data_IF_823703726467
#
_entry.id   IF_823703726467
#
_cell.length_a   1.000
_cell.length_b   1.000
_cell.length_c   1.000
_cell.angle_alpha   90.00
_cell.angle_beta   90.00
_cell.angle_gamma   90.00
#
_symmetry.space_group_name_H-M   'P 1'
#
loop_
_entity.id
_entity.type
_entity.pdbx_description
1 polymer ?
#
# COMPACT_ATOMS: atom_id res chain seq x y z
N UNK A 1 -2.98 5.34 -2.94
CA UNK A 1 -3.76 6.15 -2.17
C UNK A 1 -2.99 6.22 -0.89
N UNK A 2 -2.77 7.48 -0.35
CA UNK A 2 -2.09 7.44 1.07
C UNK A 2 -3.23 8.01 1.88
N UNK A 3 -3.35 7.09 3.32
CA UNK A 3 -4.30 7.57 4.22
C UNK A 3 -4.17 9.55 4.79
N UNK A 4 -4.83 10.62 5.11
CA UNK A 4 -4.42 10.99 5.97
C UNK A 4 -4.32 10.67 7.22
N UNK A 5 -5.34 9.65 7.83
CA UNK A 5 -4.97 9.19 9.28
C UNK A 5 -3.54 8.21 9.42
N UNK A 6 -3.13 8.07 10.91
CA UNK A 6 -2.28 6.94 10.63
C UNK A 6 -2.64 5.67 11.29
N UNK A 7 -1.74 4.89 10.32
CA UNK A 7 -1.90 3.42 10.61
C UNK A 7 -2.15 3.19 11.97
N UNK A 8 -3.32 2.35 11.90
CA UNK A 8 -4.55 1.96 13.09
C UNK A 8 -5.53 1.86 13.31
N UNK A 9 -5.99 3.33 12.50
CA UNK A 9 -7.10 3.39 12.05
C UNK A 9 -7.65 2.49 10.96
N UNK A 10 -9.02 2.16 10.89
CA UNK A 10 -9.15 1.35 9.95
C UNK A 10 -9.46 1.65 8.44
N UNK A 11 -8.89 1.02 7.26
CA UNK A 11 -8.79 1.53 5.88
C UNK A 11 -9.71 2.16 5.31
N UNK A 12 -11.07 1.36 5.96
CA UNK A 12 -12.57 1.92 5.17
C UNK A 12 -12.52 3.42 6.02
N UNK A 13 -12.39 3.77 7.35
CA UNK A 13 -12.79 4.58 8.13
C UNK A 13 -12.30 6.32 7.58
N UNK A 14 -11.08 5.49 6.82
CA UNK A 14 -10.07 6.74 6.60
C UNK A 14 -10.40 7.62 5.26
N UNK A 15 -9.91 8.97 5.58
CA UNK A 15 -9.58 9.94 4.30
C UNK A 15 -8.66 9.39 3.61
N UNK A 16 -8.49 9.44 1.97
CA UNK A 16 -7.28 9.10 1.77
C UNK A 16 -7.00 10.25 0.31
N UNK A 17 -5.55 10.37 0.28
CA UNK A 17 -5.67 11.14 -1.36
C UNK A 17 -4.87 10.62 -2.21
N UNK A 18 -5.60 10.99 -3.76
CA UNK A 18 -4.64 10.28 -4.79
C UNK A 18 -4.45 11.71 -5.77
N UNK A 19 -3.07 11.60 -6.69
CA UNK A 19 -2.13 11.38 -5.71
C UNK A 19 -1.74 11.31 -3.99
N UNK A 20 -0.81 10.40 -3.81
CA UNK A 20 -0.31 10.52 -2.36
C UNK A 20 0.14 11.95 -2.32
N UNK A 21 0.19 12.95 -0.84
CA UNK A 21 0.24 14.05 -0.64
C UNK A 21 2.22 14.59 0.18
N UNK A 22 2.30 13.16 1.05
CA UNK A 22 3.67 12.86 1.52
C UNK A 22 4.29 11.78 1.30
N UNK A 23 4.23 11.07 1.00
CA UNK A 23 4.90 10.06 0.05
C UNK A 23 5.68 10.75 -0.78
N UNK A 24 7.55 10.32 -0.54
CA UNK A 24 8.21 10.56 -1.92
C UNK A 24 8.25 9.62 -2.83
N UNK A 25 8.94 9.86 -3.94
CA UNK A 25 9.11 9.52 -5.18
C UNK A 25 10.08 7.77 -5.30
N UNK A 26 10.91 7.87 -3.86
CA UNK A 26 11.83 6.49 -3.05
C UNK A 26 10.43 5.57 -2.67
N UNK A 27 9.93 6.07 -2.11
CA UNK A 27 8.96 5.28 -1.21
C UNK A 27 7.63 5.12 -2.31
N UNK A 28 7.12 5.73 -3.04
CA UNK A 28 6.80 4.96 -4.17
C UNK A 28 7.20 4.14 -5.05
N UNK A 29 8.37 3.99 -5.62
CA UNK A 29 9.20 3.15 -6.44
C UNK A 29 9.43 2.02 -5.48
N UNK A 30 9.34 2.04 -3.81
CA UNK A 30 9.73 1.11 -3.03
C UNK A 30 8.13 0.36 -2.82
N UNK A 31 6.95 1.06 -2.55
CA UNK A 31 5.78 0.08 -2.52
C UNK A 31 5.62 -0.53 -4.08
N UNK A 32 5.95 0.19 -5.40
CA UNK A 32 5.49 -0.22 -7.01
C UNK A 32 6.38 -1.74 -6.79
N UNK A 33 7.43 -1.57 -6.44
CA UNK A 33 8.42 -2.47 -6.72
C UNK A 33 7.67 -3.91 -5.52
N UNK A 34 7.81 -3.52 -4.50
CA UNK A 34 6.72 -4.20 -3.46
C UNK A 34 5.59 -5.00 -3.75
N UNK A 35 4.46 -4.03 -4.56
CA UNK A 35 3.16 -4.85 -4.98
C UNK A 35 3.90 -5.41 -5.78
N UNK A 36 4.48 -5.51 -7.37
CA UNK A 36 4.62 -6.51 -8.19
C UNK A 36 5.28 -7.67 -7.70
N UNK A 37 6.15 -7.64 -6.67
CA UNK A 37 6.41 -9.09 -6.37
C UNK A 37 5.71 -9.45 -5.48
N UNK A 38 4.71 -9.39 -4.82
CA UNK A 38 3.84 -9.71 -3.76
C UNK A 38 2.88 -10.50 -4.86
N UNK A 39 2.66 -9.84 -5.68
CA UNK A 39 1.66 -9.77 -7.32
C UNK A 39 1.91 -11.28 -7.78
N UNK A 40 3.35 -11.25 -8.39
CA UNK A 40 3.74 -12.50 -8.72
C UNK A 40 4.32 -13.62 -7.94
N UNK A 41 4.64 -13.22 -6.53
CA UNK A 41 4.60 -14.91 -5.55
C UNK A 41 3.67 -15.29 -5.49
N UNK A 42 2.66 -14.62 -5.31
CA UNK A 42 1.27 -15.30 -4.91
C UNK A 42 0.46 -15.64 -6.83
N UNK A 43 0.82 -15.59 -7.40
CA UNK A 43 0.47 -15.73 -8.08
C UNK A 43 -1.54 -15.49 -8.72
N UNK A 44 -1.22 -13.65 -8.87
CA UNK A 44 -2.37 -13.15 -9.17
C UNK A 44 -2.70 -12.45 -10.48
N UNK A 45 -3.97 -13.23 -10.87
CA UNK A 45 -4.49 -13.10 -12.06
C UNK A 45 -5.83 -12.06 -12.13
N UNK A 46 -5.86 -10.82 -12.29
CA UNK A 46 -6.92 -10.06 -12.22
C UNK A 46 -6.54 -9.03 -11.22
N UNK A 47 -7.12 -8.43 -10.58
CA UNK A 47 -7.32 -7.75 -9.42
C UNK A 47 -6.38 -7.55 -8.15
N UNK A 48 -5.81 -7.13 -7.69
CA UNK A 48 -4.69 -6.87 -6.56
C UNK A 48 -5.11 -5.85 -5.23
N UNK A 49 -5.96 -5.84 -4.32
CA UNK A 49 -5.22 -4.45 -3.16
C UNK A 49 -4.52 -4.87 -2.49
N UNK A 50 -3.31 -3.76 -1.82
CA UNK A 50 -2.19 -4.41 -1.00
C UNK A 50 -2.27 -3.23 0.34
N UNK A 51 -2.54 -3.25 1.11
CA UNK A 51 -2.29 -2.10 2.16
C UNK A 51 -0.67 -2.07 3.30
N UNK A 52 -0.25 -1.07 2.84
CA UNK A 52 1.11 -1.28 3.10
C UNK A 52 1.09 0.35 4.66
N UNK A 53 2.13 -0.44 5.76
CA UNK A 53 2.48 0.45 6.64
C UNK A 53 4.06 1.29 6.42
N UNK A 54 4.11 2.63 6.50
CA UNK A 54 5.51 2.87 6.77
C UNK A 54 5.86 3.61 8.01
N UNK A 55 6.91 3.40 8.43
CA UNK A 55 7.37 3.99 9.91
C UNK A 55 8.76 3.11 10.18
N UNK A 56 9.12 4.73 10.50
CA UNK A 56 10.83 4.75 10.69
C UNK A 56 11.68 4.26 9.48
N UNK A 57 11.03 4.48 8.19
CA UNK A 57 11.73 4.51 6.78
C UNK A 57 11.62 2.40 6.81
N UNK A 58 10.86 2.23 7.59
CA UNK A 58 10.61 0.64 7.03
C UNK A 58 9.30 0.70 6.57
N UNK A 59 8.93 -0.21 5.53
CA UNK A 59 7.93 -0.62 4.68
C UNK A 59 7.25 -2.01 4.76
N UNK A 60 6.24 -1.70 5.69
CA UNK A 60 5.51 -3.40 6.08
C UNK A 60 4.77 -3.27 5.41
N UNK A 61 4.04 -4.96 5.07
CA UNK A 61 2.71 -5.14 4.42
C UNK A 61 1.69 -5.97 5.64
N UNK A 62 0.71 -5.27 5.55
CA UNK A 62 -0.71 -5.75 6.56
C UNK A 62 -1.45 -6.69 6.19
N UNK A 63 -1.44 -6.91 4.69
CA UNK A 63 -2.55 -7.38 3.97
C UNK A 63 -2.48 -7.22 2.26
N UNK A 64 -2.58 -8.44 1.91
CA UNK A 64 -3.00 -8.56 0.39
C UNK A 64 -4.10 -9.03 -0.07
N UNK A 65 -5.45 -8.93 -0.30
CA UNK A 65 -6.04 -8.90 -1.26
C UNK A 65 -6.57 -9.25 -2.32
N UNK A 66 -6.27 -10.34 -3.14
CA UNK A 66 -6.58 -10.82 -5.11
C UNK A 66 -8.07 -10.42 -5.30
N UNK A 67 -8.52 -9.34 -5.08
CA UNK A 67 -9.60 -9.27 -5.35
C UNK A 67 -9.74 -7.66 -5.55
N UNK A 68 -11.45 -7.35 -5.61
CA UNK A 68 -11.55 -5.59 -5.47
C UNK A 68 -11.81 -5.47 -4.28
#
# INVERSE_FOLDING_TARGET
MEHIEEAGIHSGDSACALPPITLGAAEIARIRRATEAIARGVGVRGLLNIQFALGSDVLYVLEANPRA
#
